data_IF_187025848488
#
_entry.id   IF_187025848488
#
_cell.length_a   1.000
_cell.length_b   1.000
_cell.length_c   1.000
_cell.angle_alpha   90.00
_cell.angle_beta   90.00
_cell.angle_gamma   90.00
#
_symmetry.space_group_name_H-M   'P 1'
#
loop_
_entity.id
_entity.type
_entity.pdbx_description
1 polymer ?
#
# COMPACT_ATOMS: atom_id res chain seq x y z
N UNK A 1 -8.90 15.88 -9.13
CA UNK A 1 -8.66 15.84 -7.56
C UNK A 1 -7.11 14.76 -7.89
N UNK A 2 -6.43 14.66 -7.33
CA UNK A 2 -5.20 14.60 -6.86
C UNK A 2 -5.74 12.85 -6.01
N UNK A 3 -5.63 11.93 -6.40
CA UNK A 3 -6.40 11.22 -5.64
C UNK A 3 -4.70 10.53 -4.30
N UNK A 4 -4.88 10.90 -3.35
CA UNK A 4 -3.72 10.95 -2.65
C UNK A 4 -4.07 9.01 -1.90
N UNK A 5 -3.24 8.61 -2.09
CA UNK A 5 -2.68 7.45 -1.35
C UNK A 5 -2.91 7.40 -0.23
N UNK A 6 -3.73 6.67 1.12
CA UNK A 6 -4.12 6.73 2.31
C UNK A 6 -3.09 5.98 3.08
N UNK A 7 -2.73 4.47 2.31
CA UNK A 7 -2.66 3.58 3.10
C UNK A 7 -2.42 2.37 2.61
N UNK A 8 -1.23 1.74 2.82
CA UNK A 8 -1.02 0.03 2.22
C UNK A 8 -1.74 -0.83 3.24
N UNK A 9 -3.17 -1.33 2.65
CA UNK A 9 -3.69 -1.99 3.60
C UNK A 9 -3.47 -3.74 3.45
N UNK A 10 -2.46 -4.19 2.42
CA UNK A 10 -2.30 -5.70 1.85
C UNK A 10 -0.85 -5.35 1.38
N UNK A 11 -0.34 -6.82 1.22
CA UNK A 11 1.09 -7.29 0.59
C UNK A 11 1.11 -8.24 -0.06
N UNK A 12 0.99 -8.45 -1.07
CA UNK A 12 1.24 -10.36 -1.61
C UNK A 12 2.31 -10.41 -2.94
N UNK A 13 3.06 -11.54 -2.80
CA UNK A 13 3.57 -11.20 -3.85
C UNK A 13 3.04 -12.77 -4.49
N UNK A 14 3.04 -12.20 -6.18
CA UNK A 14 2.60 -13.25 -6.90
C UNK A 14 3.80 -13.49 -7.55
N UNK A 15 3.60 -15.17 -7.12
CA UNK A 15 5.21 -16.10 -7.58
C UNK A 15 5.12 -16.40 -9.03
N UNK A 16 5.48 -16.33 -10.26
CA UNK A 16 5.74 -16.80 -11.71
C UNK A 16 6.47 -17.74 -11.34
N UNK A 17 6.68 -18.49 -12.90
CA UNK A 17 7.22 -19.78 -13.19
C UNK A 17 8.66 -19.32 -12.41
N UNK A 18 9.44 -18.04 -12.84
CA UNK A 18 10.89 -17.86 -12.58
C UNK A 18 10.73 -16.52 -11.55
N UNK A 19 9.90 -15.60 -11.26
CA UNK A 19 10.03 -14.65 -10.64
C UNK A 19 9.29 -14.34 -9.84
N UNK A 20 9.43 -13.31 -9.18
CA UNK A 20 8.06 -13.06 -7.62
C UNK A 20 8.43 -11.47 -8.02
N UNK A 21 6.80 -10.70 -8.21
CA UNK A 21 6.46 -9.49 -8.60
C UNK A 21 5.43 -9.12 -7.27
N UNK A 22 6.19 -8.50 -6.14
CA UNK A 22 5.25 -7.78 -4.87
C UNK A 22 4.60 -6.98 -5.64
N UNK A 23 3.13 -7.09 -4.76
CA UNK A 23 2.16 -6.25 -5.10
C UNK A 23 1.92 -5.22 -3.55
N UNK A 24 1.55 -4.57 -3.74
CA UNK A 24 0.88 -3.51 -2.26
C UNK A 24 -0.79 -3.61 -2.77
N UNK A 25 -1.72 -3.98 -1.85
CA UNK A 25 -3.35 -3.44 -1.83
C UNK A 25 -3.17 -1.62 -1.30
N UNK A 26 -3.72 -0.41 -1.87
CA UNK A 26 -3.20 0.31 -1.91
C UNK A 26 -4.16 1.05 -1.63
N UNK A 27 -4.86 1.23 -0.62
CA UNK A 27 -6.41 2.53 -0.52
C UNK A 27 -6.55 3.66 -0.85
N UNK A 28 -6.78 4.27 -1.72
CA UNK A 28 -6.93 5.45 -2.28
C UNK A 28 -8.00 6.54 -1.53
N UNK A 29 -7.69 7.90 -1.32
CA UNK A 29 -8.94 8.68 -0.42
C UNK A 29 -9.22 9.46 -1.96
N UNK A 30 -10.35 8.85 -2.51
CA UNK A 30 -10.89 9.81 -3.34
C UNK A 30 -12.42 10.38 -3.41
N UNK A 31 -12.94 11.07 -3.68
CA UNK A 31 -14.05 12.09 -3.48
C UNK A 31 -15.04 10.81 -3.78
N UNK A 32 -15.08 10.07 -4.44
CA UNK A 32 -15.85 9.14 -5.11
C UNK A 32 -16.12 7.77 -4.00
N UNK A 33 -15.27 7.89 -2.63
CA UNK A 33 -15.19 6.79 -1.59
C UNK A 33 -13.74 6.43 -1.34
N UNK A 34 -13.97 5.45 -1.03
CA UNK A 34 -12.27 4.52 -0.55
C UNK A 34 -12.10 3.48 -1.80
N UNK A 35 -11.23 3.63 -2.59
CA UNK A 35 -10.62 2.81 -3.18
C UNK A 35 -9.88 1.96 -3.20
N UNK A 36 -9.37 0.83 -3.87
CA UNK A 36 -8.38 -0.10 -3.77
C UNK A 36 -7.83 -0.55 -4.65
N UNK A 37 -6.48 -0.42 -4.97
CA UNK A 37 -5.93 -0.86 -6.50
C UNK A 37 -4.45 -1.51 -5.94
N UNK A 38 -4.05 -2.35 -6.72
CA UNK A 38 -3.29 -3.28 -6.73
C UNK A 38 -2.13 -2.72 -7.07
N UNK A 39 -1.08 -2.05 -6.79
CA UNK A 39 0.44 -1.33 -7.55
C UNK A 39 2.10 -2.31 -6.78
N UNK A 40 2.60 -2.55 -7.65
CA UNK A 40 3.58 -3.21 -8.10
C UNK A 40 4.56 -2.44 -6.79
N UNK A 41 5.19 -3.04 -5.80
CA UNK A 41 5.78 -2.16 -4.48
C UNK A 41 6.81 -1.76 -4.92
N UNK A 42 7.70 -1.71 -5.91
CA UNK A 42 9.05 -1.31 -6.12
C UNK A 42 8.99 0.04 -6.42
N UNK A 43 7.71 -0.20 -7.44
CA UNK A 43 7.44 1.21 -8.22
C UNK A 43 6.72 2.18 -7.20
N UNK A 44 5.63 1.41 -6.24
CA UNK A 44 5.08 2.30 -5.50
C UNK A 44 6.00 3.21 -4.65
N UNK A 45 6.82 1.89 -4.28
CA UNK A 45 8.05 2.50 -2.52
C UNK A 45 8.61 3.85 -3.55
N UNK A 46 8.73 3.88 -4.51
CA UNK A 46 9.68 4.85 -5.44
C UNK A 46 9.11 5.70 -5.25
N UNK A 47 7.74 6.35 -5.35
CA UNK A 47 7.05 6.92 -5.35
C UNK A 47 6.24 7.56 -4.19
N UNK A 48 6.43 6.75 -3.31
CA UNK A 48 5.52 7.03 -1.68
C UNK A 48 6.19 6.17 -0.83
N UNK A 49 7.35 6.73 -0.57
CA UNK A 49 8.47 5.92 0.44
C UNK A 49 7.61 5.84 1.80
N UNK A 50 7.33 7.09 2.05
CA UNK A 50 6.48 7.25 3.71
C UNK A 50 5.47 6.48 4.04
N UNK A 51 4.69 5.50 3.31
CA UNK A 51 3.82 4.99 3.06
C UNK A 51 4.35 3.33 3.43
N UNK A 52 5.43 3.30 2.95
CA UNK A 52 6.31 1.65 4.01
C UNK A 52 7.01 2.07 4.66
N UNK A 53 7.19 3.15 5.75
CA UNK A 53 7.71 3.33 6.77
C UNK A 53 7.02 3.61 8.19
N UNK A 54 5.80 3.60 8.06
CA UNK A 54 4.29 3.87 8.69
C UNK A 54 3.90 2.09 9.16
N UNK A 55 4.21 1.30 9.10
CA UNK A 55 4.09 -0.43 9.50
C UNK A 55 4.67 -0.28 10.49
N UNK A 56 4.60 0.26 11.70
CA UNK A 56 5.45 -0.33 13.06
C UNK A 56 3.92 -0.24 13.71
N UNK A 57 3.31 -1.46 14.53
CA UNK A 57 2.51 -1.41 14.98
C UNK A 57 2.71 -0.73 16.51
N UNK A 58 2.59 0.66 16.26
CA UNK A 58 2.17 1.32 17.81
C UNK A 58 1.08 0.92 18.37
N UNK A 59 0.70 -0.62 18.57
CA UNK A 59 -0.31 -0.57 19.42
C UNK A 59 -0.11 0.15 20.87
N UNK A 60 -0.66 1.41 21.08
CA UNK A 60 -1.21 2.11 22.41
C UNK A 60 -2.76 1.42 22.71
N UNK A 61 -2.64 0.46 22.96
CA UNK A 61 -3.75 0.44 23.74
C UNK A 61 -3.44 0.76 25.34
N UNK A 62 -4.56 2.25 25.18
CA UNK A 62 -4.41 2.57 26.70
C UNK A 62 -5.59 3.82 26.44
N UNK A 63 -6.09 4.24 27.35
CA UNK A 63 -7.08 4.35 28.38
C UNK A 63 -8.72 4.49 28.23
#
# INVERSE_FOLDING_TARGET
FMEEPEEIVDREVKRLKQSQIPLVKVRWNSKRGPEFTWECEDQFRKKYPHLFGKTAPSSSNTS
#
